data_IF_669602294114
#
_entry.id   IF_669602294114
#
_cell.length_a   1.000
_cell.length_b   1.000
_cell.length_c   1.000
_cell.angle_alpha   90.00
_cell.angle_beta   90.00
_cell.angle_gamma   90.00
#
_symmetry.space_group_name_H-M   'P 1'
#
loop_
_entity.id
_entity.type
_entity.pdbx_description
1 polymer ?
#
# COMPACT_ATOMS: atom_id res chain seq x y z
N UNK A 1 -4.72 -6.54 7.95
CA UNK A 1 -4.38 -5.10 7.24
C UNK A 1 -2.97 -5.31 6.39
N UNK A 2 -2.64 -4.63 4.87
CA UNK A 2 -1.38 -4.90 4.46
C UNK A 2 -1.03 -3.43 4.27
N UNK A 3 -0.60 -2.88 5.17
CA UNK A 3 0.53 -1.77 4.97
C UNK A 3 2.17 -2.26 4.21
N UNK A 4 3.17 -1.29 4.65
CA UNK A 4 4.22 -0.77 4.18
C UNK A 4 4.96 -0.98 5.42
N UNK A 5 5.76 -1.82 5.27
CA UNK A 5 6.58 -2.45 6.91
C UNK A 5 7.37 -1.18 7.47
N UNK A 6 6.72 -0.71 8.95
CA UNK A 6 7.36 0.55 9.74
C UNK A 6 7.67 -0.06 11.06
N UNK A 7 7.62 1.08 11.97
CA UNK A 7 7.47 0.61 13.54
C UNK A 7 6.25 0.48 13.66
N UNK A 8 4.81 1.37 13.58
CA UNK A 8 3.69 0.61 13.99
C UNK A 8 3.55 -0.51 13.46
N UNK A 9 3.54 -1.05 12.27
CA UNK A 9 3.33 -2.23 11.74
C UNK A 9 3.76 -3.21 12.84
N UNK A 10 4.90 -3.44 13.34
CA UNK A 10 5.24 -4.04 14.26
C UNK A 10 4.80 -3.74 15.36
N UNK A 11 4.06 -3.04 15.71
CA UNK A 11 3.64 -2.86 17.12
C UNK A 11 2.50 -3.00 16.98
N UNK A 12 1.57 -3.09 16.63
CA UNK A 12 0.36 -3.24 16.24
C UNK A 12 0.44 -4.61 15.88
N UNK A 13 1.29 -5.67 14.77
CA UNK A 13 0.93 -6.52 15.14
C UNK A 13 1.38 -7.61 16.17
N UNK A 14 2.36 -7.13 17.32
CA UNK A 14 2.81 -7.33 18.66
C UNK A 14 1.29 -6.86 19.13
N UNK A 15 0.72 -6.32 19.90
CA UNK A 15 -0.47 -5.96 20.26
C UNK A 15 -1.36 -6.44 19.61
N UNK A 16 -2.05 -7.20 18.66
CA UNK A 16 -2.58 -8.14 18.17
C UNK A 16 -2.73 -9.59 18.50
N UNK A 17 -1.82 -9.84 19.32
CA UNK A 17 -1.39 -11.19 19.46
C UNK A 17 -0.81 -10.74 21.23
N UNK A 18 -1.16 -9.52 21.81
CA UNK A 18 -0.80 -9.28 23.59
C UNK A 18 -2.08 -9.71 23.97
N UNK A 19 -2.60 -9.54 25.83
CA UNK A 19 -3.59 -9.46 26.42
C UNK A 19 -3.78 -8.16 26.80
N UNK A 20 -4.00 -6.93 25.54
CA UNK A 20 -4.46 -5.64 26.02
C UNK A 20 -6.13 -5.88 25.30
N UNK A 21 -7.15 -4.68 25.62
CA UNK A 21 -8.21 -4.88 25.34
C UNK A 21 -8.42 -4.53 23.90
N UNK A 22 -9.17 -4.69 23.32
CA UNK A 22 -9.89 -4.20 21.86
C UNK A 22 -9.91 -3.07 22.02
N UNK A 23 -10.33 -2.16 22.79
CA UNK A 23 -10.52 -0.72 23.25
C UNK A 23 -9.23 0.19 23.11
N UNK A 24 -8.28 -0.60 23.39
CA UNK A 24 -6.76 -0.42 23.82
C UNK A 24 -6.39 -0.39 22.39
N UNK A 25 -6.48 -1.85 21.66
CA UNK A 25 -5.76 -2.13 20.30
C UNK A 25 -6.55 -1.10 19.34
N UNK A 26 -7.91 -0.96 19.31
CA UNK A 26 -8.43 -0.17 18.76
C UNK A 26 -8.14 1.83 18.75
N UNK A 27 -7.78 2.21 20.06
CA UNK A 27 -6.77 3.27 20.37
C UNK A 27 -5.59 3.33 19.47
N UNK A 28 -4.65 2.11 19.52
CA UNK A 28 -3.63 2.05 19.12
C UNK A 28 -4.05 2.39 17.17
N UNK A 29 -4.44 1.92 16.92
CA UNK A 29 -4.62 1.82 15.63
C UNK A 29 -5.81 3.70 15.12
N UNK A 30 -6.25 3.83 15.90
CA UNK A 30 -6.83 5.39 15.66
C UNK A 30 -6.10 6.54 14.97
N UNK A 31 -6.63 7.09 14.08
CA UNK A 31 -6.07 8.30 13.35
C UNK A 31 -4.27 7.82 12.76
N UNK A 32 -4.13 6.46 12.57
CA UNK A 32 -2.36 6.20 12.02
C UNK A 32 -2.62 6.25 10.62
N UNK A 33 -3.50 6.12 9.63
CA UNK A 33 -3.67 6.06 8.21
C UNK A 33 -3.72 7.92 7.97
N UNK A 34 -4.49 8.71 9.38
CA UNK A 34 -4.23 10.60 8.84
C UNK A 34 -2.86 10.90 9.35
N UNK A 35 -2.04 10.09 10.43
CA UNK A 35 -0.33 10.48 10.63
C UNK A 35 0.35 10.12 9.38
N UNK A 36 -0.07 8.79 8.48
CA UNK A 36 0.89 8.82 7.18
C UNK A 36 0.30 9.55 6.47
N UNK A 37 -0.82 9.60 5.82
CA UNK A 37 -1.19 10.27 4.79
C UNK A 37 -1.22 11.70 4.75
N UNK A 38 -1.51 12.79 6.10
CA UNK A 38 -1.38 13.71 5.91
C UNK A 38 -0.24 14.46 6.64
N UNK A 39 0.15 13.88 7.77
CA UNK A 39 1.28 14.29 8.20
C UNK A 39 2.42 13.83 8.16
N UNK A 40 2.84 12.69 7.08
CA UNK A 40 3.93 12.15 6.60
C UNK A 40 4.65 11.55 8.01
N UNK A 41 4.09 11.07 9.07
CA UNK A 41 4.42 10.49 10.61
C UNK A 41 5.09 9.03 9.97
N UNK A 42 6.11 8.38 9.42
CA UNK A 42 6.88 7.10 9.42
C UNK A 42 7.00 6.32 10.23
N UNK A 43 7.20 6.99 11.58
CA UNK A 43 7.29 6.02 12.71
C UNK A 43 5.93 5.45 13.06
N UNK A 44 4.91 6.03 13.86
CA UNK A 44 3.62 6.03 14.04
C UNK A 44 2.16 6.10 12.91
N UNK A 45 2.48 6.32 11.99
CA UNK A 45 1.34 6.37 10.76
C UNK A 45 1.38 4.80 10.26
N UNK A 46 -0.10 4.75 9.60
CA UNK A 46 -0.42 3.36 8.95
C UNK A 46 -0.27 4.19 7.39
N UNK A 47 0.96 3.31 6.60
CA UNK A 47 1.82 3.40 5.32
C UNK A 47 0.58 2.01 4.58
N UNK A 48 -0.34 1.87 4.37
CA UNK A 48 -1.65 1.22 3.64
C UNK A 48 -1.15 1.39 2.10
N UNK A 49 -0.59 -0.03 1.40
CA UNK A 49 -0.34 -0.07 0.40
C UNK A 49 -0.07 -1.66 0.03
N UNK A 50 -0.59 -1.82 -1.82
CA UNK A 50 -0.24 -3.22 -1.98
C UNK A 50 1.37 -3.71 -2.10
N UNK A 51 0.94 -4.90 -2.33
CA UNK A 51 2.53 -5.62 -2.56
C UNK A 51 3.31 -4.94 -3.99
N UNK A 52 2.35 -4.51 -5.57
CA UNK A 52 2.95 -4.04 -6.01
C UNK A 52 3.54 -2.44 -5.93
N UNK A 53 3.37 -2.01 -4.75
CA UNK A 53 4.11 -0.99 -4.59
C UNK A 53 5.66 -0.81 -4.48
N UNK A 54 6.73 -2.17 -4.46
CA UNK A 54 7.80 -2.38 -4.82
C UNK A 54 8.14 -2.08 -6.56
N UNK A 55 6.99 -2.11 -7.80
CA UNK A 55 7.25 -1.88 -8.95
C UNK A 55 7.13 -0.23 -8.74
N UNK A 56 6.22 0.39 -8.57
CA UNK A 56 5.98 1.74 -7.90
C UNK A 56 7.64 2.52 -7.76
N UNK A 57 8.12 3.05 -9.19
CA UNK A 57 9.37 3.72 -8.84
C UNK A 57 9.88 4.83 -9.69
N UNK A 58 8.63 5.71 -10.04
CA UNK A 58 8.32 7.20 -10.37
C UNK A 58 7.16 7.56 -9.41
N UNK A 59 7.09 8.90 -9.64
CA UNK A 59 5.82 9.99 -9.19
C UNK A 59 5.50 10.38 -10.56
N UNK A 60 4.40 9.62 -10.66
CA UNK A 60 3.62 10.58 -12.36
C UNK A 60 2.57 11.26 -11.74
N UNK A 61 1.77 12.59 -12.64
CA UNK A 61 0.83 12.61 -12.58
C UNK A 61 -0.49 11.66 -13.54
N UNK A 62 -2.00 11.54 -12.52
CA UNK A 62 -2.92 11.24 -12.58
C UNK A 62 -2.56 10.13 -14.27
N UNK A 63 -2.92 11.57 -15.11
CA UNK A 63 -3.29 11.11 -16.66
C UNK A 63 -2.17 10.45 -17.38
N UNK A 64 -1.20 10.34 -17.05
CA UNK A 64 0.36 9.73 -17.34
C UNK A 64 0.30 8.53 -17.19
N UNK A 65 -0.24 7.87 -15.34
CA UNK A 65 -0.11 7.01 -14.95
C UNK A 65 -1.41 6.25 -15.93
N UNK A 66 -2.48 6.29 -16.35
CA UNK A 66 -3.63 5.91 -16.72
C UNK A 66 -3.18 5.75 -18.39
N UNK A 67 -2.69 6.75 -19.01
CA UNK A 67 -2.31 6.35 -20.41
C UNK A 67 -1.17 5.41 -20.27
N UNK A 68 0.28 5.69 -19.56
CA UNK A 68 0.68 4.34 -19.38
C UNK A 68 0.52 2.99 -19.18
N UNK A 69 -0.39 2.68 -18.11
CA UNK A 69 -1.08 2.07 -18.08
C UNK A 69 -1.55 0.92 -19.35
N UNK A 70 -2.64 1.20 -20.01
CA UNK A 70 -3.25 1.08 -21.40
C UNK A 70 -2.36 0.74 -22.20
N UNK A 71 -1.64 1.76 -22.74
CA UNK A 71 -0.42 2.07 -23.59
C UNK A 71 0.34 0.48 -23.41
N UNK A 72 0.64 -0.10 -22.25
CA UNK A 72 1.35 -1.21 -21.96
C UNK A 72 0.63 -2.49 -22.24
N UNK A 73 -0.79 -2.38 -21.90
CA UNK A 73 -1.43 -3.61 -21.96
C UNK A 73 -1.64 -3.87 -23.32
N UNK A 74 -1.68 -2.60 -24.15
CA UNK A 74 -2.23 -3.02 -25.46
C UNK A 74 -1.04 -3.78 -25.94
N UNK A 75 0.13 -3.45 -25.97
CA UNK A 75 1.64 -3.84 -26.34
C UNK A 75 1.27 -5.55 -25.81
N UNK A 76 1.19 -5.88 -24.43
CA UNK A 76 1.07 -7.18 -24.01
C UNK A 76 0.08 -7.92 -24.92
N UNK A 77 -1.14 -7.43 -24.85
CA UNK A 77 -2.15 -7.96 -25.77
C UNK A 77 -1.89 -8.23 -27.20
N UNK A 78 -1.39 -7.20 -27.84
CA UNK A 78 -0.87 -7.23 -29.51
C UNK A 78 0.62 -9.03 -29.41
N UNK A 79 0.93 -8.66 -28.48
CA UNK A 79 1.63 -10.26 -28.22
C UNK A 79 1.23 -11.17 -28.22
N UNK A 80 0.00 -11.05 -27.59
CA UNK A 80 -0.77 -12.49 -27.26
C UNK A 80 -0.92 -13.24 -28.53
N UNK A 81 -1.10 -12.54 -29.64
CA UNK A 81 -1.59 -13.49 -30.92
C UNK A 81 -0.29 -14.46 -31.07
N UNK A 82 0.92 -14.22 -30.78
CA UNK A 82 1.42 -15.28 -30.70
C UNK A 82 1.42 -16.67 -30.33
N UNK A 83 0.56 -16.66 -29.10
CA UNK A 83 0.12 -17.96 -28.74
C UNK A 83 -1.41 -18.21 -28.69
N UNK A 84 -1.54 -17.80 -29.59
CA UNK A 84 -3.47 -18.03 -30.63
C UNK A 84 -2.85 -19.20 -31.56
N UNK A 85 -3.34 -20.67 -31.18
CA UNK A 85 -3.29 -21.16 -32.12
C UNK A 85 -4.43 -21.20 -33.57
#
# INVERSE_FOLDING_TARGET
>A
MRQIKNQFAKDYAKAEYSQISDEELEKLGSGALYRAAVEGDEKTGDFLAGQISGMVNKEQPAAEIIKEMFEQAEEVLKGADKWVK
#
